data_IF_963522310411
#
_entry.id   IF_963522310411
#
_cell.length_a   1.000
_cell.length_b   1.000
_cell.length_c   1.000
_cell.angle_alpha   90.00
_cell.angle_beta   90.00
_cell.angle_gamma   90.00
#
_symmetry.space_group_name_H-M   'P 1'
#
loop_
_entity.id
_entity.type
_entity.pdbx_description
1 polymer ?
#
# COMPACT_ATOMS: atom_id res chain seq x y z
N UNK A 1 -7.41 -14.18 -10.44
CA UNK A 1 -6.38 -14.30 -10.76
C UNK A 1 -6.30 -12.80 -10.53
N UNK A 2 -4.87 -12.70 -10.12
CA UNK A 2 -4.04 -10.74 -9.20
C UNK A 2 -3.21 -10.82 -10.33
N UNK A 3 -3.39 -9.36 -10.95
CA UNK A 3 -2.90 -8.67 -11.97
C UNK A 3 -2.45 -7.04 -11.81
N UNK A 4 -1.35 -6.52 -11.35
CA UNK A 4 -0.87 -5.77 -11.17
C UNK A 4 -0.19 -4.73 -12.53
N UNK A 5 -0.60 -5.77 -13.52
CA UNK A 5 0.15 -5.15 -14.54
C UNK A 5 -1.17 -4.55 -15.74
N UNK A 6 -2.79 -5.33 -14.97
CA UNK A 6 -3.66 -4.91 -15.66
C UNK A 6 -4.49 -3.61 -15.02
N UNK A 7 -4.76 -2.66 -15.54
CA UNK A 7 -5.31 -1.06 -15.10
C UNK A 7 -6.76 -1.66 -14.58
N UNK A 8 -7.56 -2.24 -14.80
CA UNK A 8 -9.06 -2.50 -15.23
C UNK A 8 -9.24 -4.21 -14.63
N UNK A 9 -10.05 -4.44 -13.65
CA UNK A 9 -10.67 -5.49 -13.27
C UNK A 9 -11.71 -6.09 -14.52
N UNK A 10 -11.28 -7.54 -14.80
CA UNK A 10 -12.17 -8.20 -15.55
C UNK A 10 -12.87 -9.20 -15.50
N UNK A 11 -13.84 -9.74 -15.56
CA UNK A 11 -14.93 -10.79 -15.63
C UNK A 11 -15.01 -11.32 -17.27
N UNK A 12 -14.92 -12.77 -16.86
CA UNK A 12 -15.89 -13.75 -18.15
C UNK A 12 -17.17 -13.45 -18.17
N UNK A 13 -17.46 -13.22 -19.29
CA UNK A 13 -19.18 -13.44 -19.68
C UNK A 13 -19.54 -15.15 -19.27
N UNK A 14 -18.93 -15.98 -19.44
CA UNK A 14 -19.18 -17.40 -19.27
C UNK A 14 -19.51 -17.87 -17.54
N UNK A 15 -19.14 -17.07 -16.86
CA UNK A 15 -18.89 -16.68 -15.28
C UNK A 15 -20.24 -15.84 -14.74
N UNK A 16 -20.63 -15.22 -15.43
CA UNK A 16 -21.90 -13.97 -15.31
C UNK A 16 -23.17 -14.91 -15.87
N UNK A 17 -23.34 -15.99 -16.93
CA UNK A 17 -24.02 -16.69 -17.05
C UNK A 17 -23.98 -17.61 -16.42
N UNK A 18 -22.57 -18.78 -16.05
CA UNK A 18 -22.83 -19.37 -15.31
C UNK A 18 -23.77 -19.34 -13.38
N UNK A 19 -23.27 -18.03 -13.42
CA UNK A 19 -24.17 -18.14 -11.86
C UNK A 19 -25.78 -17.14 -11.80
N UNK A 20 -25.78 -16.78 -13.30
CA UNK A 20 -27.14 -16.32 -13.31
C UNK A 20 -27.01 -14.83 -12.99
N UNK A 21 -26.11 -13.62 -13.05
CA UNK A 21 -26.02 -12.84 -13.06
C UNK A 21 -26.46 -11.33 -14.28
N UNK A 22 -26.51 -12.60 -15.51
CA UNK A 22 -26.88 -12.09 -16.33
C UNK A 22 -27.71 -9.97 -16.79
N UNK A 23 -28.86 -10.22 -15.72
CA UNK A 23 -29.24 -9.22 -15.07
C UNK A 23 -28.85 -8.12 -15.00
N UNK A 24 -27.99 -8.14 -14.21
CA UNK A 24 -27.12 -7.03 -13.70
C UNK A 24 -25.94 -6.13 -14.85
N UNK A 25 -25.82 -6.80 -15.81
CA UNK A 25 -24.86 -6.12 -17.06
C UNK A 25 -25.22 -5.16 -16.87
N UNK A 26 -24.72 -3.69 -17.55
CA UNK A 26 -24.71 -2.74 -17.75
C UNK A 26 -23.74 -1.84 -18.89
N UNK A 27 -24.46 -1.23 -19.32
CA UNK A 27 -24.07 -0.62 -20.59
C UNK A 27 -22.52 0.73 -20.22
N UNK A 28 -21.17 0.33 -20.80
CA UNK A 28 -20.17 1.42 -20.29
C UNK A 28 -19.66 2.26 -21.52
N UNK A 29 -19.56 3.14 -21.23
CA UNK A 29 -18.14 3.59 -22.24
C UNK A 29 -17.25 3.15 -22.86
N UNK A 30 -17.36 2.99 -23.98
CA UNK A 30 -16.06 1.72 -25.52
C UNK A 30 -14.47 1.73 -24.25
N UNK A 31 -14.30 0.71 -23.78
CA UNK A 31 -13.02 0.31 -23.52
C UNK A 31 -12.37 -0.09 -24.44
N UNK A 32 -11.21 -0.14 -24.42
CA UNK A 32 -9.76 -1.08 -25.32
C UNK A 32 -9.67 -1.23 -24.90
N UNK A 33 -9.64 -2.87 -24.79
CA UNK A 33 -8.11 -3.56 -24.05
C UNK A 33 -6.94 -3.68 -24.96
N UNK A 34 -6.00 -3.31 -24.82
CA UNK A 34 -4.70 -3.04 -25.15
C UNK A 34 -3.62 -4.44 -24.55
N UNK A 35 -2.87 -5.28 -25.74
CA UNK A 35 -1.96 -5.62 -24.56
C UNK A 35 -0.38 -5.18 -24.27
N UNK A 36 0.46 -5.49 -23.75
CA UNK A 36 1.84 -5.43 -24.05
C UNK A 36 2.57 -4.72 -25.16
N UNK A 37 2.33 -5.70 -25.61
CA UNK A 37 2.67 -5.88 -27.56
C UNK A 37 1.60 -4.23 -28.70
N UNK A 38 1.04 -3.29 -27.67
CA UNK A 38 0.28 -2.72 -28.63
C UNK A 38 -0.73 -3.11 -29.39
N UNK A 39 -1.13 -4.33 -29.28
CA UNK A 39 -2.19 -4.77 -29.84
C UNK A 39 -3.27 -4.93 -29.37
N UNK A 40 -4.88 -3.91 -30.00
CA UNK A 40 -6.12 -4.10 -29.38
C UNK A 40 -6.17 -5.88 -29.08
N UNK A 41 -6.69 -6.21 -27.69
CA UNK A 41 -6.88 -7.61 -27.85
C UNK A 41 -8.32 -7.73 -27.55
N UNK A 42 -9.54 -6.32 -27.08
CA UNK A 42 -10.68 -6.72 -26.97
C UNK A 42 -11.20 -5.03 -27.39
N UNK A 43 -12.20 -4.88 -27.56
CA UNK A 43 -12.93 -3.33 -27.29
C UNK A 43 -14.40 -4.02 -26.35
N UNK A 44 -14.41 -3.35 -25.31
CA UNK A 44 -15.35 -3.47 -24.84
C UNK A 44 -16.96 -2.27 -24.18
N UNK A 45 -17.62 -2.71 -24.36
CA UNK A 45 -18.76 -2.06 -23.74
C UNK A 45 -20.03 -2.13 -22.49
N UNK A 46 -19.54 -3.25 -21.80
CA UNK A 46 -20.39 -3.79 -20.75
C UNK A 46 -19.95 -4.20 -19.66
N UNK A 47 -20.27 -3.62 -18.63
CA UNK A 47 -19.64 -3.31 -17.21
C UNK A 47 -20.72 -4.40 -16.09
N UNK A 48 -20.12 -4.84 -15.11
CA UNK A 48 -21.35 -5.63 -13.73
C UNK A 48 -20.57 -5.25 -12.86
N UNK A 49 -21.47 -4.92 -11.88
CA UNK A 49 -21.30 -5.09 -10.49
C UNK A 49 -21.16 -6.19 -9.54
N UNK A 50 -20.37 -6.70 -8.89
CA UNK A 50 -20.49 -8.26 -8.33
C UNK A 50 -19.68 -7.99 -6.81
N UNK A 51 -20.69 -8.45 -5.71
CA UNK A 51 -20.56 -8.70 -4.36
C UNK A 51 -19.35 -10.27 -4.67
N UNK A 52 -18.14 -10.21 -4.54
CA UNK A 52 -17.17 -11.20 -3.90
C UNK A 52 -17.21 -11.60 -2.51
N UNK A 53 -16.79 -12.73 -1.87
CA UNK A 53 -16.78 -12.51 -0.76
C UNK A 53 -14.68 -13.09 -0.22
N UNK A 54 -14.45 -12.63 0.29
CA UNK A 54 -13.08 -13.01 0.52
C UNK A 54 -12.86 -13.43 2.20
N UNK A 55 -13.06 -14.52 2.35
CA UNK A 55 -13.04 -14.69 3.73
C UNK A 55 -14.35 -14.79 4.37
N UNK A 56 -14.46 -14.03 5.11
CA UNK A 56 -15.71 -13.36 6.11
C UNK A 56 -16.46 -12.12 5.68
N UNK A 57 -15.76 -11.52 4.67
CA UNK A 57 -16.12 -10.40 4.33
C UNK A 57 -16.80 -10.66 2.67
N UNK A 58 -17.51 -9.58 2.83
CA UNK A 58 -17.93 -9.22 1.23
C UNK A 58 -17.47 -8.18 1.14
N UNK A 59 -17.07 -7.86 -0.43
CA UNK A 59 -16.40 -6.95 -1.13
C UNK A 59 -17.23 -6.44 -2.18
N UNK A 60 -17.30 -5.26 -3.01
CA UNK A 60 -18.30 -4.75 -4.31
C UNK A 60 -17.07 -4.36 -5.04
N UNK A 61 -16.99 -5.24 -6.17
CA UNK A 61 -15.63 -4.78 -7.04
C UNK A 61 -17.04 -4.57 -8.63
N UNK A 62 -15.75 -3.34 -9.34
CA UNK A 62 -16.77 -2.78 -10.84
C UNK A 62 -15.74 -3.76 -11.57
N UNK A 63 -16.40 -4.47 -12.73
CA UNK A 63 -15.88 -5.24 -13.60
C UNK A 63 -15.91 -5.13 -14.93
N UNK A 64 -15.27 -4.86 -16.06
CA UNK A 64 -15.63 -4.73 -17.12
C UNK A 64 -15.89 -6.33 -18.48
N UNK A 65 -16.62 -6.68 -18.52
CA UNK A 65 -17.06 -7.79 -19.10
C UNK A 65 -16.39 -8.21 -20.47
N UNK A 66 -15.31 -9.24 -20.32
CA UNK A 66 -14.38 -10.19 -21.45
C UNK A 66 -14.92 -11.33 -21.88
N UNK A 67 -15.61 -11.46 -22.80
CA UNK A 67 -16.10 -12.42 -23.55
C UNK A 67 -15.85 -13.69 -23.97
N UNK A 68 -14.28 -13.49 -23.60
CA UNK A 68 -13.44 -14.90 -24.30
C UNK A 68 -11.88 -14.64 -23.24
N UNK A 69 -11.98 -15.30 -21.95
CA UNK A 69 -10.73 -15.15 -21.28
C UNK A 69 -10.19 -16.65 -20.42
N UNK A 70 -9.28 -16.89 -20.22
CA UNK A 70 -8.75 -18.52 -19.41
C UNK A 70 -9.64 -17.96 -17.87
N UNK A 71 -8.86 -17.08 -17.55
CA UNK A 71 -9.76 -17.04 -16.60
C UNK A 71 -11.17 -16.70 -16.32
N UNK A 72 -11.87 -17.04 -15.24
CA UNK A 72 -12.90 -16.44 -14.70
C UNK A 72 -12.86 -15.31 -14.77
N UNK A 73 -11.94 -14.63 -13.41
CA UNK A 73 -11.86 -13.22 -13.12
C UNK A 73 -10.19 -12.58 -12.73
N UNK A 74 -10.30 -11.20 -13.36
CA UNK A 74 -8.26 -10.91 -12.94
C UNK A 74 -8.97 -9.67 -12.52
N UNK A 75 -8.75 -9.52 -10.96
CA UNK A 75 -8.43 -8.34 -10.68
C UNK A 75 -7.60 -7.17 -10.68
N UNK A 76 -7.46 -6.23 -11.35
CA UNK A 76 -6.73 -5.11 -11.69
C UNK A 76 -6.37 -3.93 -10.88
N UNK A 77 -5.53 -3.08 -10.98
CA UNK A 77 -5.26 -1.82 -9.54
C UNK A 77 -6.28 -1.19 -9.44
N UNK A 78 -7.36 -0.94 -10.40
CA UNK A 78 -8.18 -0.17 -10.31
C UNK A 78 -8.95 -0.98 -8.59
N UNK A 79 -9.45 -1.87 -8.54
CA UNK A 79 -9.82 -2.53 -7.48
C UNK A 79 -8.61 -3.14 -6.36
N UNK A 80 -7.79 -3.15 -6.85
CA UNK A 80 -6.20 -3.61 -5.83
C UNK A 80 -6.40 -2.76 -5.22
N UNK A 81 -6.03 -0.97 -5.74
CA UNK A 81 -5.52 -0.27 -5.22
C UNK A 81 -6.76 0.57 -4.33
N UNK A 82 -8.00 0.52 -4.70
CA UNK A 82 -9.29 0.91 -4.16
C UNK A 82 -9.89 0.28 -2.73
N UNK A 83 -9.06 -1.35 -2.59
CA UNK A 83 -9.47 -2.12 -1.56
C UNK A 83 -7.91 -2.19 -0.62
N UNK A 84 -7.46 -0.92 -0.88
CA UNK A 84 -5.59 -0.71 -0.01
C UNK A 84 -5.33 -2.72 0.10
N UNK A 85 -4.97 -2.95 -1.16
CA UNK A 85 -4.95 -4.47 -1.27
C UNK A 85 -3.26 -4.46 -1.19
N UNK A 86 -2.36 -5.43 0.06
CA UNK A 86 -0.57 -5.41 0.22
C UNK A 86 -0.88 -6.98 -0.20
N UNK A 87 0.47 -7.42 -1.01
CA UNK A 87 0.84 -8.46 -1.52
C UNK A 87 1.64 -8.76 -0.82
N UNK A 88 2.10 -9.61 -0.14
CA UNK A 88 3.36 -9.97 0.08
C UNK A 88 4.20 -11.55 0.00
N UNK A 89 4.72 -10.88 -1.25
CA UNK A 89 5.50 -11.76 -2.25
C UNK A 89 6.40 -12.99 -0.92
N UNK A 90 7.19 -12.85 -0.31
CA UNK A 90 7.73 -13.13 0.72
C UNK A 90 6.71 -14.53 1.38
N UNK A 91 5.55 -14.26 1.83
CA UNK A 91 4.75 -15.03 2.42
C UNK A 91 3.89 -15.53 1.63
N UNK A 92 3.87 -15.56 0.51
CA UNK A 92 2.30 -15.58 -0.36
C UNK A 92 0.86 -15.31 0.04
N UNK A 93 1.31 -13.95 1.01
CA UNK A 93 -0.54 -13.31 1.77
C UNK A 93 -0.84 -12.26 0.96
N UNK A 94 -2.45 -12.52 0.86
CA UNK A 94 -2.98 -11.16 0.35
C UNK A 94 -3.38 -10.62 2.02
N UNK A 95 -3.64 -9.25 1.86
CA UNK A 95 -4.27 -8.80 2.63
C UNK A 95 -4.90 -7.47 2.37
N UNK A 96 -6.14 -6.70 2.98
CA UNK A 96 -7.21 -5.72 2.67
C UNK A 96 -6.87 -5.10 3.71
N UNK A 97 -5.83 -3.88 3.79
CA UNK A 97 -5.82 -2.83 4.78
C UNK A 97 -6.96 -2.45 4.94
N UNK A 98 -7.20 -1.95 6.20
CA UNK A 98 -8.46 -1.24 6.42
C UNK A 98 -7.91 -0.04 6.78
N UNK A 99 -8.76 1.32 6.82
CA UNK A 99 -8.42 2.43 6.89
C UNK A 99 -8.19 3.21 8.65
N UNK A 100 -8.52 2.05 9.38
CA UNK A 100 -8.18 1.94 10.56
C UNK A 100 -6.47 1.50 10.96
N UNK A 101 -6.31 0.83 10.31
CA UNK A 101 -4.72 0.31 10.41
C UNK A 101 -3.82 1.49 9.71
N UNK A 102 -3.97 2.29 8.77
CA UNK A 102 -3.07 3.68 8.75
C UNK A 102 -3.10 4.50 9.66
N UNK A 103 -4.20 5.09 10.23
CA UNK A 103 -4.17 5.56 10.77
C UNK A 103 -3.19 5.30 11.99
N UNK A 104 -3.49 3.82 12.59
CA UNK A 104 -2.23 3.75 13.87
C UNK A 104 -0.67 3.49 13.26
N UNK A 105 -0.79 3.07 12.15
CA UNK A 105 0.76 2.58 11.39
C UNK A 105 1.47 4.54 10.93
N UNK A 106 0.92 5.31 11.00
CA UNK A 106 1.68 6.81 11.11
C UNK A 106 1.50 7.31 12.70
N UNK A 107 0.55 7.26 13.33
CA UNK A 107 0.78 7.55 14.88
C UNK A 107 1.75 6.21 15.39
N UNK A 108 2.74 5.27 14.94
CA UNK A 108 3.49 5.00 15.67
C UNK A 108 4.97 5.21 15.08
N UNK A 109 4.79 5.68 13.64
CA UNK A 109 6.33 6.36 13.16
C UNK A 109 5.94 7.35 13.64
N UNK A 110 5.58 8.65 13.84
CA UNK A 110 5.26 9.70 14.40
C UNK A 110 5.69 10.01 16.00
N UNK A 111 5.41 8.72 16.74
CA UNK A 111 6.14 8.23 18.01
C UNK A 111 7.13 7.89 17.99
N UNK A 112 7.54 7.17 17.43
CA UNK A 112 9.11 6.70 17.11
C UNK A 112 9.83 7.84 16.07
N UNK A 113 9.92 8.40 15.71
CA UNK A 113 10.71 9.62 15.27
C UNK A 113 10.56 10.93 16.56
N UNK A 114 9.63 11.02 17.53
CA UNK A 114 9.71 12.13 18.07
C UNK A 114 10.51 11.32 19.74
N UNK A 115 10.61 10.00 20.03
CA UNK A 115 11.57 9.27 20.43
C UNK A 115 12.98 9.39 20.35
N UNK A 116 12.99 9.36 19.02
CA UNK A 116 14.51 9.21 17.88
C UNK A 116 15.17 11.06 18.01
N UNK A 117 14.45 12.03 18.33
CA UNK A 117 14.77 13.09 18.32
C UNK A 117 15.23 14.02 19.74
N UNK A 118 14.10 13.57 20.61
CA UNK A 118 14.32 13.75 22.18
C UNK A 118 15.89 12.49 22.46
N UNK A 119 16.14 11.33 21.97
CA UNK A 119 17.46 10.67 22.49
C UNK A 119 18.44 11.56 22.10
N UNK A 120 18.63 11.89 20.67
CA UNK A 120 19.34 12.75 19.64
C UNK A 120 19.72 14.11 20.53
N UNK A 121 18.77 14.72 21.91
CA UNK A 121 19.32 15.81 22.21
C UNK A 121 19.68 15.55 23.74
N UNK A 122 19.24 14.59 24.03
CA UNK A 122 20.28 14.48 25.37
C UNK A 122 21.73 14.06 25.34
N UNK A 123 21.87 13.03 24.05
CA UNK A 123 22.56 13.19 23.39
C UNK A 123 24.19 14.24 23.28
N UNK A 124 23.55 14.91 22.58
CA UNK A 124 24.40 16.59 22.55
C UNK A 124 24.26 17.11 23.86
N UNK A 125 23.41 17.04 24.76
CA UNK A 125 23.63 18.19 26.23
C UNK A 125 24.77 17.08 26.83
N UNK A 126 24.49 15.79 27.10
CA UNK A 126 25.79 15.44 27.59
C UNK A 126 27.01 15.26 26.96
N UNK A 127 27.14 15.75 25.70
CA UNK A 127 28.65 15.51 25.38
C UNK A 127 28.90 17.14 25.44
N UNK A 128 28.26 18.07 25.86
CA UNK A 128 28.57 19.83 25.71
C UNK A 128 29.41 20.04 27.29
N UNK A 129 28.12 19.08 28.30
CA UNK A 129 28.25 19.12 29.43
C UNK A 129 29.94 18.48 30.04
N UNK A 130 29.87 17.66 29.16
CA UNK A 130 31.43 16.67 29.48
C UNK A 130 32.39 17.51 28.82
N UNK A 131 32.55 17.91 27.62
CA UNK A 131 33.60 19.10 27.32
C UNK A 131 33.75 20.07 28.00
N UNK A 132 32.47 21.04 28.39
CA UNK A 132 32.39 22.44 29.55
C UNK A 132 33.35 21.77 30.89
N UNK A 133 33.25 20.55 31.21
CA UNK A 133 33.93 20.01 32.72
C UNK A 133 35.29 19.59 32.64
N UNK A 134 35.63 19.11 31.08
CA UNK A 134 37.07 19.11 30.77
C UNK A 134 37.69 20.49 30.01
N UNK A 135 37.03 21.29 30.06
CA UNK A 135 38.13 22.58 29.85
C UNK A 135 38.25 23.50 31.05
N UNK A 136 36.99 22.98 31.82
CA UNK A 136 36.98 23.68 33.47
C UNK A 136 38.52 23.01 34.14
N UNK A 137 38.51 22.26 34.13
CA UNK A 137 39.55 21.28 34.82
C UNK A 137 41.25 21.36 33.94
N UNK A 138 41.04 21.99 33.02
CA UNK A 138 42.36 21.75 32.34
C UNK A 138 42.89 23.59 32.43
N UNK A 139 41.95 24.49 32.65
CA UNK A 139 42.20 25.95 33.24
C UNK A 139 42.62 25.97 35.02
N UNK A 140 41.96 25.27 35.51
CA UNK A 140 42.68 24.80 36.98
C UNK A 140 43.95 24.18 36.86
N UNK A 141 44.59 23.21 36.18
CA UNK A 141 45.78 22.84 36.57
C UNK A 141 46.74 24.03 35.85
N UNK A 142 46.72 25.03 35.21
CA UNK A 142 47.46 26.02 34.47
C UNK A 142 47.54 27.04 35.61
N UNK A 143 46.80 27.03 36.38
CA UNK A 143 46.75 28.25 37.26
C UNK A 143 47.60 28.00 38.65
N UNK A 144 47.77 26.31 38.87
CA UNK A 144 48.69 25.74 40.32
C UNK A 144 50.33 25.59 39.93
N UNK A 145 50.27 26.09 38.44
CA UNK A 145 51.92 25.69 37.65
C UNK A 145 52.62 26.94 37.65
N UNK A 146 51.71 27.98 37.78
CA UNK A 146 52.43 29.51 37.90
C UNK A 146 52.44 30.10 39.75
N UNK A 147 52.77 28.89 40.38
CA UNK A 147 52.58 29.62 41.77
C UNK A 147 53.61 28.65 42.74
N UNK A 148 54.40 28.37 42.11
CA UNK A 148 56.02 27.19 42.46
C UNK A 148 56.91 28.42 41.47
#
# INVERSE_FOLDING_TARGET
MIDTGLEITLINRKLIEKVDLTNLIYKIPRVNLVGANKRTLATINEGIRIKVRLGKKFYALQCVIMPNKMHDMIVGVDELSEKHVVIGFKNNTMKIREEKEEEQDILEMDKEHEKRKKDNLDKKQTVEMNLAKKQGQKRKSRKLQKKK
#
